data_IF_323452963371
#
_entry.id   IF_323452963371
#
_cell.length_a   1.000
_cell.length_b   1.000
_cell.length_c   1.000
_cell.angle_alpha   90.00
_cell.angle_beta   90.00
_cell.angle_gamma   90.00
#
_symmetry.space_group_name_H-M   'P 1'
#
loop_
_entity.id
_entity.type
_entity.pdbx_description
1 polymer ?
#
# COMPACT_ATOMS: atom_id res chain seq x y z
N UNK A 1 55.82 41.52 57.90
CA UNK A 1 55.22 42.46 59.40
C UNK A 1 54.99 43.47 58.97
N UNK A 2 53.41 44.16 59.59
CA UNK A 2 53.04 45.41 59.19
C UNK A 2 52.89 46.14 58.08
N UNK A 3 50.90 46.64 57.92
CA UNK A 3 50.60 47.57 57.97
C UNK A 3 50.26 48.06 57.04
N UNK A 4 49.08 48.80 56.48
CA UNK A 4 48.36 49.98 56.11
C UNK A 4 48.43 50.53 55.22
N UNK A 5 47.81 51.34 54.37
CA UNK A 5 47.60 52.43 54.09
C UNK A 5 46.59 52.31 52.74
N UNK A 6 45.23 51.75 52.45
CA UNK A 6 43.85 53.13 52.72
C UNK A 6 44.02 54.16 50.97
N UNK A 7 43.56 54.06 50.48
CA UNK A 7 43.18 54.32 49.42
C UNK A 7 41.33 54.84 49.39
N UNK A 8 40.80 56.67 49.00
CA UNK A 8 39.80 56.57 49.33
C UNK A 8 38.47 56.69 47.74
N UNK A 9 37.73 56.51 47.70
CA UNK A 9 37.08 55.82 46.77
C UNK A 9 36.40 57.37 45.75
N UNK A 10 37.06 57.23 44.83
CA UNK A 10 36.25 58.48 43.81
C UNK A 10 36.08 58.10 42.41
N UNK A 11 34.63 57.71 41.87
CA UNK A 11 34.90 57.89 40.20
C UNK A 11 35.65 56.94 39.41
N UNK A 12 34.91 55.40 39.56
CA UNK A 12 34.49 54.80 38.15
C UNK A 12 33.08 54.83 37.71
N UNK A 13 33.03 55.82 37.28
CA UNK A 13 31.77 55.39 36.43
C UNK A 13 31.33 55.23 34.81
N UNK A 14 31.89 54.09 34.96
CA UNK A 14 31.95 53.02 33.35
C UNK A 14 30.19 52.83 33.51
N UNK A 15 29.98 54.00 32.58
CA UNK A 15 28.75 53.39 32.20
C UNK A 15 28.31 51.80 31.00
N UNK A 16 27.96 50.84 31.89
CA UNK A 16 27.76 49.85 30.90
C UNK A 16 26.60 49.38 30.36
N UNK A 17 27.01 50.37 29.07
CA UNK A 17 26.26 49.56 27.83
C UNK A 17 25.46 48.55 27.43
N UNK A 18 23.92 48.27 27.74
CA UNK A 18 23.59 46.92 27.38
C UNK A 18 22.98 46.85 26.12
N UNK A 19 23.70 46.24 25.26
CA UNK A 19 23.03 45.84 23.61
C UNK A 19 22.43 44.62 23.59
N UNK A 20 21.43 44.88 23.74
CA UNK A 20 20.37 43.92 23.59
C UNK A 20 20.33 43.34 22.57
N UNK A 21 20.36 42.03 22.68
CA UNK A 21 20.80 40.84 21.96
C UNK A 21 19.12 40.60 21.23
N UNK A 22 18.20 40.63 22.14
CA UNK A 22 16.79 40.75 21.74
C UNK A 22 15.62 41.80 22.61
N UNK A 23 14.57 41.41 21.87
CA UNK A 23 13.79 42.85 22.26
C UNK A 23 13.44 41.52 23.67
N UNK A 24 12.82 42.91 25.18
CA UNK A 24 12.45 42.37 26.03
C UNK A 24 10.96 41.93 25.88
N UNK A 25 10.04 41.98 25.47
CA UNK A 25 8.67 41.67 24.93
C UNK A 25 8.07 40.97 24.15
N UNK A 26 8.90 40.44 23.00
CA UNK A 26 8.63 39.81 22.08
C UNK A 26 9.92 38.65 21.55
N UNK A 27 10.70 38.69 22.50
CA UNK A 27 11.78 37.83 22.17
C UNK A 27 12.18 37.79 20.81
N UNK A 28 12.20 38.66 20.25
CA UNK A 28 12.76 38.57 18.74
C UNK A 28 14.77 39.21 18.77
N UNK A 29 15.17 38.53 18.11
CA UNK A 29 16.63 39.06 17.86
C UNK A 29 16.50 40.07 16.87
N UNK A 30 17.24 41.40 18.10
CA UNK A 30 17.04 42.40 17.16
C UNK A 30 18.37 43.17 16.48
N UNK A 31 18.14 43.58 15.09
CA UNK A 31 19.53 43.94 14.57
C UNK A 31 20.66 44.57 14.46
N UNK A 32 21.78 44.13 14.58
CA UNK A 32 22.95 45.03 14.97
C UNK A 32 23.38 46.24 14.52
N UNK A 33 22.22 47.04 14.86
CA UNK A 33 22.82 48.39 14.10
C UNK A 33 22.53 49.72 15.15
N UNK A 34 23.59 50.71 14.99
CA UNK A 34 23.42 51.65 15.98
C UNK A 34 22.32 52.23 16.33
N UNK A 35 22.00 52.68 17.43
CA UNK A 35 20.77 54.03 17.14
C UNK A 35 19.56 53.12 17.14
N UNK A 36 19.03 51.71 17.11
CA UNK A 36 17.81 50.92 17.36
C UNK A 36 16.93 51.69 17.98
N UNK A 37 15.85 52.76 17.66
CA UNK A 37 15.04 53.03 18.52
C UNK A 37 13.54 52.29 19.11
N UNK A 38 12.91 51.60 17.74
CA UNK A 38 12.26 50.58 18.08
C UNK A 38 12.41 49.08 17.89
N UNK A 39 12.18 48.27 18.36
CA UNK A 39 11.77 46.84 18.32
C UNK A 39 10.95 46.69 16.47
N UNK A 40 11.59 46.22 15.22
CA UNK A 40 10.93 45.99 14.25
C UNK A 40 9.49 45.19 14.17
N UNK A 41 9.33 44.57 15.47
CA UNK A 41 8.44 43.54 15.43
C UNK A 41 7.18 43.55 16.32
N UNK A 42 7.43 44.23 17.20
CA UNK A 42 6.49 44.68 18.17
C UNK A 42 6.00 46.14 18.13
N UNK A 43 6.86 46.74 17.48
CA UNK A 43 6.99 48.43 17.19
C UNK A 43 7.23 48.91 18.97
N UNK A 44 8.23 48.27 19.56
CA UNK A 44 8.23 48.92 20.88
C UNK A 44 9.46 49.90 21.20
N UNK A 45 9.08 50.85 21.95
CA UNK A 45 10.14 51.87 21.72
C UNK A 45 11.54 51.57 23.23
N UNK A 46 12.47 50.84 22.57
CA UNK A 46 13.38 50.32 22.88
C UNK A 46 14.16 51.44 23.81
N UNK A 47 14.54 52.68 23.26
CA UNK A 47 15.00 53.75 23.89
C UNK A 47 14.52 54.45 25.27
N UNK A 48 13.15 53.91 25.41
CA UNK A 48 12.84 54.74 26.43
C UNK A 48 12.45 53.07 27.35
N UNK A 49 13.01 52.18 27.51
CA UNK A 49 13.30 51.06 27.86
C UNK A 49 14.59 51.24 28.75
N UNK A 50 15.77 51.48 28.03
CA UNK A 50 17.36 51.92 28.05
C UNK A 50 17.20 53.21 28.98
N UNK A 51 16.77 53.96 28.56
CA UNK A 51 16.24 55.00 29.82
C UNK A 51 15.62 54.91 30.80
N UNK A 52 14.34 54.83 30.87
CA UNK A 52 13.79 54.38 32.20
C UNK A 52 13.88 53.03 33.23
N UNK A 53 14.26 52.12 32.59
CA UNK A 53 14.67 50.81 33.53
C UNK A 53 13.18 49.76 33.63
N UNK A 54 12.05 50.46 32.94
CA UNK A 54 10.83 50.08 33.38
C UNK A 54 10.30 49.80 31.84
N UNK A 55 9.36 48.92 31.73
CA UNK A 55 8.71 48.59 30.89
C UNK A 55 7.43 49.37 30.75
N UNK A 56 6.67 49.85 29.88
CA UNK A 56 5.95 50.60 29.13
C UNK A 56 4.38 49.95 30.15
N UNK A 57 3.16 50.70 30.29
CA UNK A 57 2.05 50.48 30.53
C UNK A 57 1.62 49.65 28.81
N UNK A 58 0.82 48.69 28.64
CA UNK A 58 0.38 48.23 27.54
C UNK A 58 -0.64 49.54 26.55
N UNK A 59 -1.28 50.01 27.31
CA UNK A 59 -2.05 51.00 27.45
C UNK A 59 -1.43 52.53 26.23
N UNK A 60 0.03 52.37 26.22
CA UNK A 60 0.64 53.36 25.78
C UNK A 60 1.78 53.00 24.36
N UNK A 61 1.19 51.94 23.62
CA UNK A 61 1.64 51.57 22.46
C UNK A 61 0.98 52.28 21.29
N UNK A 62 1.97 52.79 20.61
CA UNK A 62 1.89 53.46 19.46
C UNK A 62 0.29 54.00 18.82
N UNK A 63 0.12 54.98 18.59
CA UNK A 63 -1.68 55.39 18.46
C UNK A 63 -1.73 55.13 17.07
N UNK A 64 -0.45 54.93 15.97
CA UNK A 64 -0.34 54.65 14.75
C UNK A 64 -1.32 53.12 14.25
N UNK A 65 -0.30 52.40 15.41
CA UNK A 65 -0.93 51.11 15.18
C UNK A 65 -2.59 51.04 15.64
N UNK A 66 -3.33 51.69 14.51
CA UNK A 66 -4.72 50.92 14.45
C UNK A 66 -4.47 49.16 15.07
N UNK A 67 -5.34 48.48 16.05
CA UNK A 67 -5.65 47.16 16.20
C UNK A 67 -6.36 47.59 14.49
N UNK A 68 -5.93 47.18 13.66
CA UNK A 68 -6.14 46.23 12.48
C UNK A 68 -6.26 44.90 13.50
N UNK A 69 -7.62 44.49 14.16
CA UNK A 69 -8.18 43.27 14.13
C UNK A 69 -7.57 43.06 12.69
N UNK A 70 -6.56 41.79 12.62
CA UNK A 70 -6.25 40.59 11.92
C UNK A 70 -7.69 40.14 11.88
N UNK A 71 -8.45 39.91 11.35
CA UNK A 71 -9.23 38.98 11.76
C UNK A 71 -8.47 37.64 12.11
N UNK A 72 -8.72 37.45 13.74
CA UNK A 72 -9.04 36.03 14.12
C UNK A 72 -9.25 35.34 12.90
N UNK A 73 -8.64 35.07 11.79
CA UNK A 73 -8.67 33.41 11.35
C UNK A 73 -8.92 33.00 12.70
N UNK A 74 -9.69 32.51 13.11
CA UNK A 74 -10.22 31.30 13.60
C UNK A 74 -9.28 30.38 12.61
N UNK A 75 -8.03 29.99 12.80
CA UNK A 75 -7.97 28.63 12.46
C UNK A 75 -8.89 27.68 13.01
N UNK A 76 -10.02 27.50 12.38
CA UNK A 76 -10.48 25.79 12.40
C UNK A 76 -9.04 25.12 12.24
N UNK A 77 -9.14 24.30 12.93
CA UNK A 77 -8.41 23.30 13.03
C UNK A 77 -9.56 22.27 11.57
N UNK A 78 -9.82 23.12 10.82
CA UNK A 78 -10.01 22.66 9.43
C UNK A 78 -8.39 21.48 9.58
N UNK A 79 -8.55 19.88 9.84
CA UNK A 79 -7.95 18.88 9.58
C UNK A 79 -7.67 19.14 8.25
N UNK A 80 -6.08 19.45 8.08
CA UNK A 80 -5.98 19.94 6.11
C UNK A 80 -6.49 18.41 5.54
N UNK A 81 -7.09 18.90 4.37
CA UNK A 81 -7.96 17.98 4.23
C UNK A 81 -7.07 17.48 2.78
N UNK A 82 -6.61 16.38 3.17
CA UNK A 82 -5.50 16.19 1.55
C UNK A 82 -6.45 16.48 0.48
N UNK A 83 -6.15 17.65 -0.34
CA UNK A 83 -6.85 18.26 -1.69
C UNK A 83 -7.29 16.81 -2.31
N UNK A 84 -8.83 16.90 -2.42
CA UNK A 84 -9.57 15.48 -3.20
C UNK A 84 -9.04 15.41 -4.34
N UNK A 85 -9.03 14.59 -5.15
CA UNK A 85 -9.09 14.21 -6.54
C UNK A 85 -10.20 14.61 -7.39
N UNK A 86 -9.55 15.40 -8.27
CA UNK A 86 -10.85 15.87 -9.60
C UNK A 86 -11.02 14.76 -10.46
N UNK A 87 -12.25 14.58 -10.78
CA UNK A 87 -12.79 13.86 -11.50
C UNK A 87 -11.57 13.92 -13.41
N UNK A 88 -11.36 14.77 -13.72
CA UNK A 88 -10.41 15.10 -14.51
C UNK A 88 -8.66 14.82 -14.22
N UNK A 89 -8.26 14.70 -13.16
CA UNK A 89 -7.03 14.43 -12.33
C UNK A 89 -7.16 12.78 -12.65
N UNK A 90 -7.92 12.07 -12.43
CA UNK A 90 -7.90 10.59 -12.34
C UNK A 90 -7.28 9.99 -13.93
N UNK A 91 -7.61 10.62 -14.83
CA UNK A 91 -7.18 10.48 -16.32
C UNK A 91 -6.09 10.65 -16.81
N UNK A 92 -5.51 12.25 -15.92
CA UNK A 92 -4.35 13.29 -15.87
C UNK A 92 -3.75 12.23 -16.33
N UNK A 93 -2.09 12.51 -17.03
CA UNK A 93 -0.67 12.47 -17.13
C UNK A 93 -0.26 12.76 -15.65
N UNK A 94 -0.50 13.50 -14.88
CA UNK A 94 -0.68 13.62 -13.63
C UNK A 94 -1.19 12.75 -12.82
N UNK A 95 0.26 11.79 -11.85
CA UNK A 95 -0.41 11.20 -11.42
C UNK A 95 -0.31 11.88 -9.77
N UNK A 96 -1.29 11.94 -8.76
CA UNK A 96 -1.46 12.36 -7.68
C UNK A 96 -0.75 11.75 -6.75
N UNK A 97 0.32 12.10 -5.50
CA UNK A 97 0.60 11.44 -4.17
C UNK A 97 -1.21 10.51 -3.48
N UNK A 98 -0.70 9.31 -3.75
CA UNK A 98 -2.06 8.46 -3.03
C UNK A 98 -1.75 8.63 -2.10
N UNK A 99 -2.31 7.24 -1.12
CA UNK A 99 -2.19 6.60 0.25
C UNK A 99 -0.40 6.31 0.26
N UNK A 100 -0.39 6.24 1.95
CA UNK A 100 0.99 6.05 2.29
C UNK A 100 1.32 4.34 2.04
N UNK A 101 2.47 4.13 1.99
CA UNK A 101 3.36 2.76 2.20
C UNK A 101 2.97 1.84 2.99
N UNK A 102 2.66 2.49 4.39
CA UNK A 102 1.80 1.59 5.27
C UNK A 102 0.49 0.83 5.02
N UNK A 103 -0.38 2.21 4.22
CA UNK A 103 -1.65 1.42 3.79
C UNK A 103 -1.55 0.57 2.54
N UNK A 104 -1.02 0.87 1.84
CA UNK A 104 -1.19 0.07 0.37
C UNK A 104 -0.48 -1.23 0.84
N UNK A 105 0.36 -1.66 2.16
CA UNK A 105 0.33 -3.04 2.45
C UNK A 105 -0.53 -3.30 3.05
N UNK A 106 -1.06 -2.37 4.35
CA UNK A 106 -2.09 -3.15 5.47
C UNK A 106 -2.94 -2.99 5.49
N UNK A 107 -3.61 -2.71 4.35
CA UNK A 107 -5.36 -2.56 3.83
C UNK A 107 -5.62 -3.99 3.40
N UNK A 108 -4.14 -4.17 2.23
CA UNK A 108 -4.36 -5.89 1.29
C UNK A 108 -4.13 -6.47 1.96
N UNK A 109 -3.46 -6.58 3.47
CA UNK A 109 -3.02 -7.96 4.09
C UNK A 109 -4.61 -7.73 5.21
N UNK A 110 -4.80 -6.82 5.68
CA UNK A 110 -5.79 -6.65 6.75
C UNK A 110 -7.62 -7.46 5.57
N UNK A 111 -7.32 -6.97 4.27
CA UNK A 111 -8.43 -7.92 3.41
C UNK A 111 -8.02 -9.53 3.44
N UNK A 112 -6.78 -9.81 3.46
CA UNK A 112 -6.66 -11.01 3.34
C UNK A 112 -6.69 -11.79 4.08
N UNK A 113 -6.29 -11.34 5.45
CA UNK A 113 -6.05 -11.89 6.90
C UNK A 113 -7.89 -12.20 7.51
N UNK A 114 -8.62 -10.69 6.97
CA UNK A 114 -10.04 -11.08 7.30
C UNK A 114 -10.90 -11.97 6.41
N UNK A 115 -10.59 -11.97 5.04
CA UNK A 115 -11.01 -13.15 4.09
C UNK A 115 -10.67 -14.36 4.87
N UNK A 116 -9.74 -14.85 5.01
CA UNK A 116 -9.57 -16.40 6.06
C UNK A 116 -10.30 -16.41 6.95
N UNK A 117 -10.08 -15.43 8.29
CA UNK A 117 -10.86 -15.48 8.91
C UNK A 117 -12.55 -16.13 8.89
N UNK A 118 -13.08 -15.51 7.81
CA UNK A 118 -14.69 -15.91 7.73
C UNK A 118 -14.76 -17.03 7.01
N UNK A 119 -13.49 -17.35 5.91
CA UNK A 119 -13.42 -18.57 5.91
C UNK A 119 -13.35 -19.76 6.83
N UNK A 120 -12.53 -19.65 7.86
CA UNK A 120 -12.29 -20.08 8.71
C UNK A 120 -13.26 -20.38 10.19
N UNK A 121 -14.21 -18.76 10.16
CA UNK A 121 -15.60 -19.10 10.37
C UNK A 121 -16.39 -19.57 10.39
N UNK A 122 -16.81 -19.80 8.75
CA UNK A 122 -17.44 -20.71 7.84
C UNK A 122 -17.09 -22.16 8.09
N UNK A 123 -15.85 -22.07 7.89
CA UNK A 123 -15.50 -24.08 7.88
C UNK A 123 -16.04 -24.57 9.48
N UNK A 124 -15.66 -23.69 10.62
CA UNK A 124 -15.74 -24.12 11.98
C UNK A 124 -17.32 -23.70 12.43
N UNK A 125 -18.35 -23.28 11.87
CA UNK A 125 -19.56 -23.18 11.67
C UNK A 125 -20.11 -24.86 11.01
N UNK A 126 -19.60 -25.05 9.82
CA UNK A 126 -19.88 -26.62 9.70
C UNK A 126 -19.64 -27.66 10.31
N UNK A 127 -18.83 -27.36 10.73
CA UNK A 127 -17.92 -28.37 11.88
C UNK A 127 -18.99 -28.66 12.94
N UNK A 128 -19.70 -27.71 13.33
CA UNK A 128 -20.43 -27.51 14.29
C UNK A 128 -21.69 -28.19 13.99
N UNK A 129 -22.32 -27.98 12.87
CA UNK A 129 -23.52 -28.04 12.59
C UNK A 129 -23.53 -29.72 12.30
N UNK A 130 -22.38 -29.98 11.57
CA UNK A 130 -22.40 -31.58 11.14
C UNK A 130 -21.89 -32.60 12.26
N UNK A 131 -21.37 -32.06 13.45
CA UNK A 131 -20.81 -32.81 14.04
C UNK A 131 -19.76 -33.79 13.69
N UNK A 132 -19.57 -33.81 12.23
CA UNK A 132 -18.10 -35.03 11.75
C UNK A 132 -17.29 -33.87 10.94
N UNK A 133 -15.61 -34.40 11.09
CA UNK A 133 -14.55 -33.26 10.69
C UNK A 133 -14.45 -34.32 9.38
N UNK A 134 -15.32 -35.30 8.72
CA UNK A 134 -15.00 -36.27 7.55
C UNK A 134 -15.67 -35.45 6.73
N UNK A 135 -16.85 -35.22 6.96
CA UNK A 135 -17.93 -34.17 6.03
C UNK A 135 -17.00 -32.71 5.48
N UNK A 136 -16.27 -32.04 6.21
CA UNK A 136 -15.28 -30.89 5.62
C UNK A 136 -14.56 -31.27 4.92
N UNK A 137 -14.21 -32.64 4.82
CA UNK A 137 -13.15 -33.00 4.20
C UNK A 137 -13.54 -33.46 2.70
N UNK A 138 -14.72 -34.05 2.63
CA UNK A 138 -15.39 -34.70 1.49
C UNK A 138 -15.97 -33.23 1.00
N UNK A 139 -16.01 -32.29 1.54
CA UNK A 139 -16.34 -30.82 0.93
C UNK A 139 -15.50 -30.06 0.16
N UNK A 140 -14.36 -30.10 0.99
CA UNK A 140 -12.60 -29.51 0.43
C UNK A 140 -12.28 -30.12 -0.78
N UNK A 141 -12.81 -31.72 -1.07
CA UNK A 141 -12.31 -32.19 -2.13
C UNK A 141 -13.56 -32.00 -3.09
N UNK A 142 -14.46 -31.16 -3.53
CA UNK A 142 -15.41 -31.27 -3.91
C UNK A 142 -15.15 -29.99 -4.95
N UNK A 143 -14.98 -30.04 -6.22
CA UNK A 143 -14.83 -28.83 -6.47
C UNK A 143 -15.91 -27.86 -6.63
N UNK A 144 -16.86 -27.99 -6.80
CA UNK A 144 -18.33 -26.88 -6.66
C UNK A 144 -18.17 -26.18 -5.18
N UNK A 145 -17.85 -26.87 -4.21
CA UNK A 145 -17.75 -26.34 -3.01
C UNK A 145 -15.98 -24.99 -3.27
N UNK A 146 -15.17 -25.69 -3.89
CA UNK A 146 -13.83 -24.70 -3.62
C UNK A 146 -14.12 -23.65 -4.46
N UNK A 147 -15.03 -24.14 -5.85
CA UNK A 147 -15.40 -22.70 -6.52
C UNK A 147 -16.76 -21.63 -6.02
N UNK A 148 -17.50 -22.19 -4.77
CA UNK A 148 -18.52 -21.19 -3.93
C UNK A 148 -17.28 -20.96 -2.87
N UNK A 149 -16.42 -21.42 -2.27
CA UNK A 149 -15.60 -20.47 -1.15
C UNK A 149 -14.89 -19.69 -1.95
N UNK A 150 -14.07 -19.62 -3.08
CA UNK A 150 -13.51 -18.82 -4.12
C UNK A 150 -14.52 -17.30 -4.02
N UNK A 151 -15.83 -17.20 -3.81
CA UNK A 151 -16.46 -16.33 -3.71
C UNK A 151 -16.35 -15.28 -2.37
N UNK A 152 -15.51 -15.75 -1.43
CA UNK A 152 -15.10 -14.58 -0.55
C UNK A 152 -14.23 -13.91 -1.08
N UNK A 153 -13.58 -14.24 -1.91
CA UNK A 153 -12.26 -13.95 -2.35
C UNK A 153 -12.99 -11.92 -3.25
N UNK A 154 -13.94 -11.66 -3.06
CA UNK A 154 -15.05 -10.77 -3.42
C UNK A 154 -14.66 -9.43 -2.25
N UNK A 155 -14.13 -9.71 -1.17
CA UNK A 155 -13.24 -9.01 -0.35
C UNK A 155 -12.57 -7.77 -0.81
N UNK A 156 -11.88 -8.61 -1.44
CA UNK A 156 -10.74 -7.85 -2.09
C UNK A 156 -10.66 -6.62 -3.28
N UNK A 157 -12.38 -6.89 -3.62
CA UNK A 157 -12.94 -5.69 -4.45
C UNK A 157 -13.08 -4.87 -3.45
N UNK A 158 -14.12 -4.98 -1.82
CA UNK A 158 -14.98 -4.44 -0.73
C UNK A 158 -13.91 -3.83 -0.31
N UNK A 159 -12.90 -4.22 -0.16
CA UNK A 159 -12.25 -3.40 0.88
C UNK A 159 -11.35 -2.23 0.29
N UNK A 160 -10.81 -1.89 -0.83
CA UNK A 160 -9.87 -0.85 -1.10
C UNK A 160 -10.92 0.04 -2.12
N UNK A 161 -12.41 -0.45 -3.13
CA UNK A 161 -13.38 0.41 -3.03
C UNK A 161 -14.02 1.54 -1.73
N UNK A 162 -13.84 0.76 -1.02
CA UNK A 162 -14.44 1.57 0.22
C UNK A 162 -13.88 2.68 0.88
N UNK A 163 -12.19 2.10 1.06
CA UNK A 163 -11.42 2.99 1.35
C UNK A 163 -10.77 3.70 0.60
N UNK A 164 -11.41 4.07 -1.02
CA UNK A 164 -10.65 5.37 -1.59
C UNK A 164 -11.48 6.26 -1.87
N UNK A 165 -13.09 5.91 -1.82
CA UNK A 165 -14.03 7.06 -0.97
C UNK A 165 -12.85 8.54 -0.64
N UNK A 166 -12.46 8.25 0.18
CA UNK A 166 -11.86 9.42 1.02
C UNK A 166 -10.83 10.56 0.26
N UNK A 167 -10.50 10.05 -0.84
CA UNK A 167 -9.49 10.74 -2.06
C UNK A 167 -10.41 11.23 -2.75
N UNK A 168 -11.65 10.94 -2.89
CA UNK A 168 -12.40 11.62 -4.49
C UNK A 168 -13.30 12.51 -3.99
N UNK A 169 -13.39 13.30 -5.05
CA UNK A 169 -14.38 14.59 -5.00
C UNK A 169 -15.83 14.41 -5.14
N UNK A 170 -15.49 13.71 -6.49
CA UNK A 170 -16.82 12.68 -6.08
C UNK A 170 -17.16 11.42 -6.17
N UNK A 171 -17.31 10.47 -5.33
CA UNK A 171 -16.86 9.39 -4.87
C UNK A 171 -18.07 8.28 -5.64
N UNK A 172 -18.27 8.49 -7.00
CA UNK A 172 -18.89 7.75 -7.50
C UNK A 172 -18.57 6.36 -7.94
N UNK A 173 -18.97 5.00 -7.85
CA UNK A 173 -18.49 3.52 -8.09
C UNK A 173 -17.78 3.62 -9.27
N UNK A 174 -18.39 4.29 -9.96
CA UNK A 174 -17.13 4.50 -11.61
C UNK A 174 -15.81 5.21 -10.78
N UNK A 175 -15.82 6.16 -10.33
CA UNK A 175 -14.91 6.95 -10.10
C UNK A 175 -13.48 6.24 -9.16
N UNK A 176 -14.39 5.55 -8.30
CA UNK A 176 -13.34 4.40 -7.52
C UNK A 176 -13.00 3.57 -8.18
N UNK A 177 -13.38 2.59 -9.42
CA UNK A 177 -13.37 1.77 -10.07
C UNK A 177 -11.92 2.32 -10.96
N UNK A 178 -12.31 3.62 -12.05
CA UNK A 178 -11.33 4.15 -12.37
C UNK A 178 -9.89 4.80 -11.68
N UNK A 179 -9.86 4.83 -10.29
CA UNK A 179 -8.75 5.30 -9.77
C UNK A 179 -7.80 4.01 -9.49
N UNK A 180 -8.68 2.85 -9.25
CA UNK A 180 -8.45 2.02 -9.11
C UNK A 180 -7.37 1.03 -10.65
N UNK A 181 -7.90 1.72 -11.84
CA UNK A 181 -6.93 1.78 -12.84
C UNK A 181 -8.35 0.31 -13.72
N UNK A 182 -9.46 0.06 -13.01
CA UNK A 182 -10.25 -0.26 -14.05
C UNK A 182 -11.33 0.87 -14.84
N UNK A 183 -10.78 0.96 -16.26
CA UNK A 183 -11.47 2.36 -16.69
C UNK A 183 -11.35 1.91 -18.39
N UNK A 184 -12.68 1.77 -18.69
CA UNK A 184 -13.16 1.94 -20.14
C UNK A 184 -12.88 3.38 -20.96
N UNK A 185 -12.58 4.41 -19.97
CA UNK A 185 -12.28 5.86 -20.90
C UNK A 185 -11.17 6.41 -21.73
N UNK A 186 -11.29 6.39 -22.76
CA UNK A 186 -10.59 6.55 -23.76
C UNK A 186 -9.99 5.40 -24.63
N UNK A 187 -10.34 4.72 -24.29
CA UNK A 187 -10.77 3.10 -25.43
C UNK A 187 -11.60 3.32 -26.58
N UNK A 188 -11.26 2.99 -27.84
CA UNK A 188 -12.11 2.71 -28.91
C UNK A 188 -12.18 1.05 -28.97
N UNK A 189 -13.26 1.08 -29.58
CA UNK A 189 -13.16 -0.90 -29.75
C UNK A 189 -11.87 -1.78 -30.25
N UNK A 190 -10.88 -1.28 -30.77
CA UNK A 190 -10.22 -1.98 -31.60
C UNK A 190 -8.77 -1.33 -30.13
N UNK A 191 -8.73 -0.55 -29.34
CA UNK A 191 -7.61 -0.37 -28.26
C UNK A 191 -8.44 -1.28 -27.29
N UNK A 192 -9.38 -1.70 -27.18
CA UNK A 192 -9.92 -2.64 -26.34
C UNK A 192 -9.19 -4.31 -26.68
N UNK A 193 -9.92 -4.63 -28.24
CA UNK A 193 -9.38 -5.57 -28.28
C UNK A 193 -7.72 -5.56 -28.23
N UNK A 194 -7.29 -4.60 -28.59
CA UNK A 194 -5.66 -5.22 -28.36
C UNK A 194 -5.60 -4.91 -26.88
N UNK A 195 -5.82 -4.40 -25.99
CA UNK A 195 -5.80 -4.82 -24.66
C UNK A 195 -5.82 -6.72 -24.53
N UNK A 196 -7.05 -6.96 -25.03
CA UNK A 196 -7.38 -8.73 -24.87
C UNK A 196 -6.69 -9.44 -25.54
N UNK A 197 -6.06 -8.98 -26.37
CA UNK A 197 -5.14 -9.81 -27.04
C UNK A 197 -3.80 -9.76 -26.24
N UNK A 198 -3.80 -8.73 -25.98
CA UNK A 198 -2.36 -8.73 -25.08
C UNK A 198 -2.47 -9.10 -24.13
N UNK A 199 -3.56 -9.24 -23.08
CA UNK A 199 -3.81 -9.54 -21.96
C UNK A 199 -3.89 -11.71 -22.37
N UNK A 200 -4.44 -12.18 -23.53
CA UNK A 200 -4.78 -13.51 -24.02
C UNK A 200 -3.01 -14.13 -24.19
N UNK A 201 -2.19 -13.05 -24.83
CA UNK A 201 -0.50 -13.47 -25.31
C UNK A 201 0.21 -13.65 -23.89
N UNK A 202 0.01 -12.73 -23.03
CA UNK A 202 0.76 -12.79 -22.18
C UNK A 202 0.49 -13.71 -21.00
N UNK A 203 -1.14 -14.37 -21.22
CA UNK A 203 -1.48 -15.74 -20.26
C UNK A 203 -0.38 -16.92 -20.57
N UNK A 204 -0.08 -16.92 -21.86
CA UNK A 204 0.11 -18.12 -22.36
C UNK A 204 2.03 -17.94 -22.15
N UNK A 205 2.53 -16.82 -22.05
CA UNK A 205 4.09 -16.19 -21.96
C UNK A 205 4.17 -16.85 -20.52
N UNK A 206 2.89 -16.34 -19.66
CA UNK A 206 3.31 -16.54 -18.20
C UNK A 206 3.33 -17.74 -17.71
N UNK A 207 2.09 -18.87 -17.92
CA UNK A 207 2.35 -20.69 -18.51
C UNK A 207 3.66 -20.74 -18.43
N UNK A 208 4.20 -20.39 -19.80
CA UNK A 208 5.49 -20.93 -20.09
C UNK A 208 6.85 -20.40 -19.00
N UNK A 209 6.72 -19.39 -18.46
CA UNK A 209 7.27 -18.62 -17.54
C UNK A 209 7.81 -19.01 -16.22
N UNK A 210 6.44 -19.48 -15.64
CA UNK A 210 5.86 -20.04 -14.49
C UNK A 210 6.58 -21.93 -14.86
N UNK A 211 6.28 -22.39 -15.68
CA UNK A 211 6.80 -23.71 -16.18
C UNK A 211 8.44 -24.01 -16.21
N UNK A 212 9.32 -23.14 -16.84
CA UNK A 212 10.45 -22.70 -16.67
C UNK A 212 11.03 -22.30 -15.51
N UNK A 213 10.48 -22.09 -14.77
CA UNK A 213 10.83 -21.43 -13.31
C UNK A 213 10.86 -22.02 -12.21
N UNK A 214 9.97 -22.98 -12.27
CA UNK A 214 9.52 -24.12 -11.24
C UNK A 214 10.87 -25.35 -11.87
N UNK A 215 10.89 -25.63 -12.86
CA UNK A 215 11.96 -26.39 -13.34
C UNK A 215 13.17 -26.22 -13.26
N UNK A 216 13.63 -24.93 -13.24
CA UNK A 216 15.20 -24.92 -12.73
C UNK A 216 14.90 -24.59 -11.00
N UNK A 217 13.70 -24.14 -10.70
CA UNK A 217 13.60 -24.23 -8.99
C UNK A 217 13.82 -25.33 -8.54
N UNK A 218 13.05 -26.53 -9.24
CA UNK A 218 13.44 -27.83 -8.86
C UNK A 218 14.71 -28.83 -8.98
N UNK A 219 14.94 -28.17 -10.14
CA UNK A 219 16.80 -29.06 -10.49
C UNK A 219 17.96 -28.15 -8.94
N UNK A 220 17.68 -26.57 -9.11
CA UNK A 220 18.34 -26.20 -8.37
C UNK A 220 18.33 -26.63 -7.04
N UNK A 221 17.61 -26.85 -6.23
CA UNK A 221 16.91 -27.64 -4.94
C UNK A 221 17.55 -29.46 -4.79
N UNK A 222 17.44 -29.96 -5.64
CA UNK A 222 17.74 -31.28 -5.71
C UNK A 222 19.16 -31.60 -6.00
N UNK A 223 20.08 -30.50 -6.70
CA UNK A 223 21.30 -30.59 -6.59
C UNK A 223 21.72 -29.52 -5.25
N UNK A 224 20.88 -28.81 -4.61
CA UNK A 224 21.66 -28.02 -3.24
C UNK A 224 21.63 -28.99 -2.03
N UNK A 225 20.30 -29.60 -1.97
CA UNK A 225 19.87 -30.79 -1.15
C UNK A 225 19.99 -32.36 -1.08
N UNK A 226 20.48 -32.54 -2.54
CA UNK A 226 21.17 -34.15 -2.46
C UNK A 226 19.73 -34.87 -2.48
N UNK A 227 18.05 -33.89 -2.74
CA UNK A 227 17.46 -35.21 -2.47
C UNK A 227 16.52 -34.86 -4.25
N UNK A 228 15.85 -36.26 -4.02
CA UNK A 228 14.58 -36.30 -5.10
C UNK A 228 13.21 -36.04 -4.80
N UNK A 229 12.92 -35.43 -5.37
CA UNK A 229 11.41 -34.60 -4.94
C UNK A 229 10.85 -34.95 -6.16
N UNK A 230 9.71 -36.51 -5.76
CA UNK A 230 9.35 -37.16 -6.24
C UNK A 230 7.41 -36.35 -6.24
N UNK A 231 7.18 -36.30 -7.00
CA UNK A 231 5.62 -35.23 -7.60
C UNK A 231 4.51 -36.92 -7.32
N UNK A 232 3.56 -36.49 -5.54
CA UNK A 232 2.90 -37.88 -5.59
C UNK A 232 1.75 -37.14 -6.49
N UNK A 233 1.18 -38.28 -7.00
CA UNK A 233 -0.11 -38.20 -8.03
C UNK A 233 -1.09 -37.91 -7.28
N UNK A 234 -1.63 -38.30 -6.10
CA UNK A 234 -2.20 -38.04 -5.03
C UNK A 234 -3.01 -36.55 -4.29
N UNK A 235 -2.42 -35.84 -4.97
CA UNK A 235 -2.35 -34.15 -5.06
C UNK A 235 -4.01 -34.12 -5.89
N UNK A 236 -4.76 -35.19 -6.10
CA UNK A 236 -6.10 -35.12 -7.21
C UNK A 236 -7.06 -34.18 -6.09
N UNK A 237 -7.45 -33.73 -4.84
CA UNK A 237 -7.71 -33.44 -4.29
C UNK A 237 -8.70 -31.77 -4.68
N UNK A 238 -7.87 -31.07 -5.29
CA UNK A 238 -8.15 -29.74 -5.44
C UNK A 238 -8.15 -29.75 -7.18
N UNK A 239 -8.00 -30.56 -7.66
CA UNK A 239 -8.47 -30.47 -9.15
C UNK A 239 -9.72 -30.73 -9.68
N UNK A 240 -10.31 -30.06 -10.68
CA UNK A 240 -11.72 -30.29 -11.25
C UNK A 240 -11.45 -31.88 -11.18
N UNK A 241 -12.94 -32.50 -11.56
CA UNK A 241 -12.87 -33.91 -11.33
C UNK A 241 -13.57 -34.33 -12.49
N UNK A 242 -14.10 -33.40 -13.33
CA UNK A 242 -15.33 -33.10 -14.26
C UNK A 242 -15.38 -31.88 -15.03
N UNK A 243 -15.49 -31.93 -16.47
CA UNK A 243 -15.73 -31.36 -17.39
C UNK A 243 -16.58 -29.94 -16.85
N UNK A 244 -17.69 -29.77 -16.51
CA UNK A 244 -19.04 -29.29 -16.13
C UNK A 244 -18.16 -28.15 -14.69
N UNK A 245 -17.59 -29.41 -13.89
CA UNK A 245 -16.88 -28.41 -12.79
C UNK A 245 -15.86 -27.21 -12.95
N UNK A 246 -15.04 -27.98 -14.16
CA UNK A 246 -13.78 -27.35 -14.88
C UNK A 246 -14.07 -26.08 -15.20
N UNK A 247 -15.57 -25.81 -15.99
CA UNK A 247 -15.86 -24.65 -16.45
C UNK A 247 -16.15 -24.17 -15.39
N UNK A 248 -16.88 -23.94 -14.78
CA UNK A 248 -17.44 -22.93 -13.58
C UNK A 248 -16.47 -23.06 -12.41
N UNK A 249 -15.20 -23.13 -12.06
CA UNK A 249 -13.73 -22.95 -11.72
C UNK A 249 -13.19 -22.16 -12.28
N UNK A 250 -13.37 -22.02 -14.20
CA UNK A 250 -12.71 -21.47 -14.84
C UNK A 250 -13.13 -20.03 -15.27
N UNK A 251 -15.13 -20.14 -15.13
CA UNK A 251 -15.32 -18.87 -14.86
C UNK A 251 -14.98 -18.02 -13.49
N UNK A 252 -14.87 -18.72 -12.07
CA UNK A 252 -14.73 -18.30 -11.44
C UNK A 252 -13.16 -17.55 -10.96
N UNK A 253 -12.26 -18.09 -11.93
CA UNK A 253 -11.07 -17.86 -12.07
C UNK A 253 -10.59 -16.44 -12.40
N UNK A 254 -11.32 -16.25 -14.10
CA UNK A 254 -11.35 -15.00 -14.77
C UNK A 254 -11.92 -13.91 -14.00
N UNK A 255 -13.18 -14.22 -13.14
CA UNK A 255 -13.87 -12.95 -13.23
C UNK A 255 -14.50 -12.53 -11.63
N UNK A 256 -13.64 -13.76 -10.52
CA UNK A 256 -13.90 -13.71 -9.28
C UNK A 256 -12.29 -13.27 -8.93
N UNK A 257 -11.93 -14.28 -9.21
CA UNK A 257 -10.12 -14.52 -8.11
C UNK A 257 -8.91 -13.87 -9.35
N UNK A 258 -8.95 -13.56 -10.49
CA UNK A 258 -8.36 -12.73 -11.01
C UNK A 258 -8.51 -11.52 -10.89
N UNK A 259 -9.60 -11.13 -11.47
CA UNK A 259 -10.22 -9.48 -11.16
C UNK A 259 -9.85 -9.21 -9.49
N UNK A 260 -10.43 -9.67 -8.82
CA UNK A 260 -10.68 -9.43 -7.43
C UNK A 260 -9.26 -9.05 -6.80
N UNK A 261 -8.22 -9.53 -6.86
CA UNK A 261 -6.93 -10.22 -6.46
C UNK A 261 -6.38 -8.83 -7.61
N UNK A 262 -6.10 -8.31 -8.61
CA UNK A 262 -5.71 -7.34 -9.49
C UNK A 262 -6.00 -5.78 -8.98
N UNK A 263 -7.03 -5.90 -8.62
CA UNK A 263 -7.73 -4.97 -7.68
C UNK A 263 -7.28 -4.53 -6.64
N UNK A 264 -6.95 -5.57 -5.97
CA UNK A 264 -6.36 -5.42 -4.60
C UNK A 264 -4.91 -5.12 -4.53
N UNK A 265 -3.92 -5.91 -5.50
CA UNK A 265 -2.67 -5.96 -5.35
C UNK A 265 -2.18 -5.07 -6.17
N UNK A 266 -2.59 -5.01 -7.29
CA UNK A 266 -2.27 -3.84 -8.37
C UNK A 266 -2.49 -2.21 -8.08
N UNK A 267 -4.12 -2.51 -8.45
CA UNK A 267 -5.02 -1.63 -8.10
C UNK A 267 -4.70 -0.76 -7.22
N UNK A 268 -4.66 -0.98 -6.44
CA UNK A 268 -4.28 -0.22 -4.63
C UNK A 268 -2.77 -0.69 -4.02
N UNK A 269 -2.56 -1.68 -3.66
CA UNK A 269 -1.33 -2.07 -3.46
C UNK A 269 -0.09 -1.27 -4.23
N UNK A 270 0.38 -1.86 -5.16
CA UNK A 270 1.09 -1.82 -5.84
C UNK A 270 0.81 -0.28 -6.70
N UNK A 271 -0.16 0.15 -7.05
CA UNK A 271 -0.24 1.64 -7.36
C UNK A 271 0.11 2.38 -6.17
N UNK A 272 -0.03 2.55 -5.14
CA UNK A 272 0.48 2.87 -3.65
C UNK A 272 1.86 2.80 -3.64
N UNK A 273 2.63 2.15 -3.56
CA UNK A 273 3.70 1.35 -3.46
C UNK A 273 4.48 2.42 -4.36
N UNK A 274 4.58 2.55 -5.64
CA UNK A 274 5.14 3.07 -6.96
C UNK A 274 4.93 4.77 -6.46
N UNK A 275 3.93 4.87 -5.99
CA UNK A 275 4.19 6.65 -5.72
C UNK A 275 4.96 7.14 -4.72
N UNK A 276 5.06 6.24 -3.51
CA UNK A 276 5.66 6.35 -2.39
C UNK A 276 6.92 6.42 -2.15
N UNK A 277 7.80 5.10 -2.90
CA UNK A 277 8.78 4.67 -2.62
C UNK A 277 9.47 4.41 -4.09
N UNK A 278 8.71 4.25 -5.47
CA UNK A 278 9.20 4.38 -6.63
C UNK A 278 8.95 3.44 -7.19
N UNK A 279 8.91 3.28 -9.09
CA UNK A 279 8.14 2.19 -9.56
C UNK A 279 8.89 0.86 -9.32
N UNK A 280 10.44 1.13 -9.26
CA UNK A 280 11.25 -0.28 -9.05
C UNK A 280 11.06 -1.00 -7.48
N UNK A 281 11.16 -0.34 -6.85
CA UNK A 281 10.63 -1.64 -5.43
C UNK A 281 9.05 -1.25 -4.90
N UNK A 282 8.31 -0.47 -5.81
CA UNK A 282 7.15 -0.34 -5.43
C UNK A 282 6.58 -1.91 -6.31
N UNK A 283 6.86 -2.12 -7.16
CA UNK A 283 6.67 -3.71 -7.84
C UNK A 283 7.11 -4.74 -7.50
N UNK A 284 8.36 -4.79 -6.92
CA UNK A 284 9.33 -5.70 -6.06
C UNK A 284 8.59 -6.09 -4.43
N UNK A 285 8.08 -4.79 -3.79
CA UNK A 285 7.13 -5.37 -2.87
C UNK A 285 6.00 -5.85 -2.99
N UNK A 286 5.12 -5.45 -4.09
CA UNK A 286 4.01 -6.25 -4.20
C UNK A 286 3.77 -7.84 -4.60
N UNK A 287 5.14 -7.54 -5.57
CA UNK A 287 5.49 -9.07 -5.83
C UNK A 287 5.99 -9.99 -4.92
N UNK A 288 6.81 -9.69 -4.34
CA UNK A 288 7.37 -10.36 -2.85
C UNK A 288 5.86 -10.50 -1.75
N UNK A 289 5.57 -9.64 -1.55
CA UNK A 289 4.14 -9.87 -0.59
C UNK A 289 2.91 -10.77 -1.20
N UNK A 290 2.18 -10.80 -2.80
CA UNK A 290 1.57 -11.25 -3.09
C UNK A 290 2.08 -12.97 -2.74
N UNK A 291 3.42 -13.02 -2.90
CA UNK A 291 3.98 -14.35 -2.89
C UNK A 291 3.68 -15.54 -2.00
N UNK A 292 4.42 -14.47 -0.86
CA UNK A 292 4.16 -14.80 0.56
C UNK A 292 2.88 -15.05 0.81
N UNK A 293 1.63 -14.55 0.80
CA UNK A 293 0.42 -14.35 0.91
C UNK A 293 -0.15 -15.95 0.47
N UNK A 294 0.15 -16.29 -0.77
CA UNK A 294 -0.14 -17.34 -1.44
C UNK A 294 0.61 -18.86 -1.00
N UNK A 295 1.82 -18.54 -0.72
CA UNK A 295 2.81 -19.48 0.14
C UNK A 295 1.99 -20.24 1.90
N UNK A 296 1.83 -18.84 2.70
CA UNK A 296 1.38 -19.47 3.63
C UNK A 296 0.56 -20.36 4.29
N UNK A 297 -0.11 -21.33 2.78
CA UNK A 297 -1.21 -22.19 3.10
C UNK A 297 -0.72 -23.34 3.42
N UNK A 298 0.28 -23.20 2.21
CA UNK A 298 1.67 -24.35 2.23
C UNK A 298 2.59 -24.59 3.67
N UNK A 299 2.51 -23.62 4.36
CA UNK A 299 4.00 -23.69 5.73
C UNK A 299 2.83 -24.25 7.42
N UNK A 300 1.81 -23.94 6.70
CA UNK A 300 0.18 -24.55 8.06
C UNK A 300 0.27 -26.49 7.58
N UNK A 301 0.42 -26.73 6.23
CA UNK A 301 -0.28 -28.17 5.81
C UNK A 301 0.93 -29.27 6.21
N UNK A 302 2.30 -28.74 5.67
CA UNK A 302 3.18 -29.60 5.69
C UNK A 302 4.55 -29.41 6.98
N UNK A 303 3.50 -29.93 8.38
CA UNK A 303 4.60 -29.38 9.61
C UNK A 303 5.62 -30.52 10.06
N UNK A 304 5.65 -31.27 9.05
CA UNK A 304 6.10 -32.52 9.25
C UNK A 304 8.31 -32.47 9.73
N UNK A 305 8.65 -31.82 9.18
CA UNK A 305 9.96 -31.15 9.47
C UNK A 305 10.64 -29.56 8.62
N UNK A 306 11.84 -29.14 9.50
CA UNK A 306 11.89 -27.04 8.95
C UNK A 306 12.45 -27.74 7.85
N UNK A 307 13.03 -28.98 6.89
CA UNK A 307 13.70 -28.84 5.65
C UNK A 307 12.68 -28.90 4.78
N UNK A 308 11.69 -29.96 4.91
CA UNK A 308 10.48 -29.97 4.28
C UNK A 308 9.25 -28.47 3.71
N UNK A 309 9.44 -28.56 4.84
CA UNK A 309 9.16 -26.88 5.29
C UNK A 309 9.83 -25.44 3.82
N UNK A 310 11.15 -25.87 4.35
CA UNK A 310 11.83 -24.60 3.40
C UNK A 310 11.97 -25.23 2.16
N UNK A 311 12.01 -26.34 1.79
CA UNK A 311 11.63 -26.64 0.34
C UNK A 311 10.29 -26.48 -0.12
N UNK A 312 9.13 -26.61 0.34
CA UNK A 312 7.99 -26.78 -0.10
C UNK A 312 7.70 -24.75 -0.14
N UNK A 313 8.13 -24.21 1.11
CA UNK A 313 8.40 -22.79 0.16
C UNK A 313 9.39 -22.23 -0.84
N UNK A 314 10.53 -22.89 -0.83
CA UNK A 314 11.36 -22.25 -2.32
C UNK A 314 10.80 -22.92 -3.78
N UNK A 315 9.90 -24.01 -3.45
CA UNK A 315 9.43 -24.49 -5.02
C UNK A 315 7.71 -24.07 -5.19
N UNK A 316 7.59 -23.29 -4.33
CA UNK A 316 6.37 -22.83 -4.67
C UNK A 316 6.54 -20.82 -4.44
N UNK A 317 7.16 -20.34 -3.81
CA UNK A 317 7.76 -18.98 -3.84
C UNK A 317 8.42 -18.36 -5.45
N UNK A 318 8.92 -18.95 -6.26
CA UNK A 318 9.47 -18.33 -6.95
C UNK A 318 8.80 -18.73 -8.17
N UNK A 319 7.38 -19.35 -8.54
CA UNK A 319 6.99 -19.48 -9.37
C UNK A 319 5.92 -18.34 -9.40
N UNK A 320 5.23 -18.13 -7.92
CA UNK A 320 4.39 -17.23 -7.70
C UNK A 320 5.00 -15.88 -7.85
N UNK A 321 6.59 -15.69 -7.36
CA UNK A 321 6.54 -14.55 -7.46
C UNK A 321 7.43 -13.98 -9.03
N UNK A 322 7.57 -14.88 -9.92
CA UNK A 322 7.61 -14.94 -11.08
C UNK A 322 6.35 -14.49 -12.00
N UNK A 323 4.91 -14.81 -11.80
CA UNK A 323 4.25 -14.34 -12.16
C UNK A 323 3.88 -13.23 -11.89
N UNK A 324 4.00 -12.58 -10.62
CA UNK A 324 3.71 -11.50 -9.34
C UNK A 324 4.88 -10.29 -10.49
N UNK A 325 5.48 -10.50 -10.52
CA UNK A 325 6.56 -9.44 -11.34
C UNK A 325 6.06 -9.30 -12.78
N UNK A 326 5.81 -10.55 -13.32
CA UNK A 326 5.22 -10.31 -14.74
C UNK A 326 3.75 -8.98 -14.64
N UNK A 327 2.96 -9.50 -14.13
CA UNK A 327 1.67 -9.30 -13.66
C UNK A 327 2.20 -7.57 -13.23
N UNK A 328 3.15 -7.23 -12.49
CA UNK A 328 3.48 -6.31 -11.86
C UNK A 328 3.89 -5.27 -12.69
N UNK A 329 4.93 -5.83 -13.74
CA UNK A 329 5.77 -4.79 -14.98
C UNK A 329 4.32 -4.34 -15.96
N UNK A 330 3.65 -5.56 -16.00
CA UNK A 330 2.82 -5.14 -17.84
C UNK A 330 1.12 -4.48 -16.97
N UNK A 331 1.13 -4.19 -15.26
CA UNK A 331 0.09 -2.97 -15.24
C UNK A 331 1.13 -1.29 -15.05
N UNK A 332 2.49 -1.61 -14.99
CA UNK A 332 3.12 -0.40 -14.98
C UNK A 332 3.34 0.33 -16.31
N UNK A 333 3.70 -0.92 -17.71
CA UNK A 333 3.41 -0.63 -18.84
C UNK A 333 2.63 0.02 -19.48
N UNK A 334 1.23 -0.93 -18.72
CA UNK A 334 -0.09 -0.27 -19.29
C UNK A 334 -0.79 1.07 -19.13
N UNK A 335 0.51 1.65 -17.98
CA UNK A 335 -0.26 2.78 -17.30
C UNK A 335 -0.86 2.71 -16.07
N UNK A 336 -1.01 2.41 -15.69
CA UNK A 336 -1.97 1.27 -14.51
C UNK A 336 -3.42 1.04 -14.77
N UNK A 337 -3.24 0.80 -16.23
CA UNK A 337 -4.88 0.01 -16.52
C UNK A 337 -4.83 -1.73 -16.71
N UNK A 338 -5.91 -2.27 -15.41
CA UNK A 338 -6.14 -3.18 -15.29
C UNK A 338 -6.54 -4.16 -16.28
N UNK A 339 -7.33 -3.76 -17.44
CA UNK A 339 -7.78 -5.00 -17.89
C UNK A 339 -7.02 -5.66 -18.87
N UNK A 340 -5.98 -5.48 -19.34
CA UNK A 340 -5.43 -6.52 -19.85
C UNK A 340 -4.20 -7.53 -18.94
N UNK A 341 -4.10 -6.57 -17.75
CA UNK A 341 -3.55 -7.73 -16.41
C UNK A 341 -4.89 -8.59 -15.98
N UNK A 342 -6.24 -8.14 -16.03
CA UNK A 342 -6.94 -9.51 -14.84
C UNK A 342 -7.36 -10.28 -16.28
N UNK A 343 -6.91 -10.16 -17.63
CA UNK A 343 -7.16 -11.22 -18.87
C UNK A 343 -6.15 -11.70 -18.42
N UNK A 344 -4.79 -11.33 -17.86
CA UNK A 344 -3.35 -12.24 -18.13
C UNK A 344 -3.64 -12.71 -17.40
N UNK A 345 -4.13 -12.61 -16.27
CA UNK A 345 -3.68 -13.43 -14.19
C UNK A 345 -5.02 -14.57 -14.96
N UNK A 346 -6.77 -14.38 -14.91
CA UNK A 346 -7.42 -14.95 -14.99
C UNK A 346 -7.32 -16.29 -15.81
N UNK A 347 -6.82 -15.35 -16.94
CA UNK A 347 -6.42 -17.20 -17.93
C UNK A 347 -5.04 -17.85 -17.80
N UNK A 348 -4.34 -17.16 -17.51
CA UNK A 348 -3.23 -18.15 -16.80
C UNK A 348 -3.85 -19.06 -15.74
N UNK A 349 -4.66 -18.67 -14.78
CA UNK A 349 -4.98 -19.46 -14.03
C UNK A 349 -6.32 -20.67 -14.56
N UNK A 350 -6.68 -20.22 -15.73
CA UNK A 350 -7.83 -21.40 -16.16
C UNK A 350 -7.10 -22.74 -17.22
N UNK A 351 -5.42 -21.74 -17.72
CA UNK A 351 -4.91 -22.56 -18.56
C UNK A 351 -4.16 -23.53 -17.42
N UNK A 352 -3.26 -22.92 -16.39
CA UNK A 352 -3.00 -23.75 -15.16
C UNK A 352 -3.75 -25.21 -15.33
N UNK A 353 -4.99 -25.10 -14.97
CA UNK A 353 -6.28 -25.47 -14.49
C UNK A 353 -6.45 -26.50 -15.02
N UNK A 354 -6.67 -26.13 -16.49
CA UNK A 354 -6.46 -26.94 -17.81
C UNK A 354 -5.62 -27.86 -17.43
N UNK A 355 -4.03 -27.48 -17.66
CA UNK A 355 -3.30 -27.90 -17.95
C UNK A 355 -3.02 -29.62 -16.87
N UNK A 356 -3.63 -28.92 -15.66
CA UNK A 356 -3.50 -30.18 -14.36
C UNK A 356 -4.33 -31.10 -15.08
N UNK A 357 -5.72 -30.45 -14.94
CA UNK A 357 -6.97 -31.50 -15.39
C UNK A 357 -6.74 -32.65 -16.27
N UNK A 358 -5.38 -32.20 -17.44
CA UNK A 358 -5.17 -33.12 -18.50
C UNK A 358 -4.25 -34.05 -18.12
N UNK A 359 -3.41 -33.65 -17.28
CA UNK A 359 -1.84 -33.64 -16.70
C UNK A 359 -2.22 -35.32 -16.06
N UNK A 360 -3.75 -35.04 -15.09
CA UNK A 360 -3.37 -36.03 -13.70
C UNK A 360 -4.70 -36.94 -14.57
N UNK A 361 -5.36 -37.01 -15.48
CA UNK A 361 -6.31 -37.66 -15.90
C UNK A 361 -5.65 -38.81 -17.54
N UNK A 362 -4.15 -37.99 -17.86
CA UNK A 362 -3.40 -38.82 -18.98
C UNK A 362 -2.80 -40.03 -18.09
N UNK A 363 -2.72 -39.62 -17.46
CA UNK A 363 -1.63 -40.72 -15.91
C UNK A 363 -2.65 -41.22 -15.02
#
# INVERSE_FOLDING_TARGET
MNNKELHNPEEDQHQLEFDWIFCPICGNKLPNVQNLRFCIKCGMNLKFIKENKKLPSPNTLNPYKSTSQYPLNQYSYEALELPKIADEQLIGPDKPELWSSMTSIGLPLGAFLFMNFLIGGFFALLTYASLDINTIFELTLNPYFISFISLFELIFILFPVLYIRKYLQNPTLKNRFILLGFTLRGFDRKKLLKEILIGLSFAFVGVLMVALVSFFTEEIIEYLFGIEIIQDNNLTGFLPMDIPSLIVLSIIMILIIGTSEEILFRGFMQKGLERRVGSKMGILLTAFLFSMIHVIGFLFIALDSPLVILISFLLSFFPYFSISIMLGLMYHWRKENLIAVVITHGVYDVLTIILAFFLYRIF
#
